data_IF_628408014106
#
_entry.id   IF_628408014106
#
_cell.length_a   1.000
_cell.length_b   1.000
_cell.length_c   1.000
_cell.angle_alpha   90.00
_cell.angle_beta   90.00
_cell.angle_gamma   90.00
#
_symmetry.space_group_name_H-M   'P 1'
#
loop_
_entity.id
_entity.type
_entity.pdbx_description
1 polymer ?
#
# COMPACT_ATOMS: atom_id res chain seq x y z
N UNK A 1 7.55 15.49 -12.48
CA UNK A 1 6.89 14.40 -13.16
C UNK A 1 7.39 13.53 -12.25
N UNK A 2 6.44 13.09 -11.17
CA UNK A 2 6.89 12.09 -9.93
C UNK A 2 7.01 10.68 -10.88
N UNK A 3 7.79 9.87 -11.01
CA UNK A 3 8.02 8.55 -11.11
C UNK A 3 7.15 7.90 -10.01
N UNK A 4 5.98 7.01 -11.13
CA UNK A 4 5.59 6.26 -10.41
C UNK A 4 5.60 5.11 -9.93
N UNK A 5 6.66 5.01 -8.68
CA UNK A 5 7.26 3.83 -8.17
C UNK A 5 6.08 3.16 -7.98
N UNK A 6 6.56 1.74 -8.99
CA UNK A 6 5.90 0.08 -9.01
C UNK A 6 6.05 -0.14 -7.28
N UNK A 7 5.00 -1.40 -6.91
CA UNK A 7 5.11 -2.07 -6.16
C UNK A 7 5.49 -3.37 -6.81
N UNK A 8 6.91 -3.63 -6.77
CA UNK A 8 7.63 -4.92 -7.55
C UNK A 8 7.85 -5.73 -6.16
N UNK A 9 7.90 -5.80 -5.24
CA UNK A 9 8.17 -6.24 -4.35
C UNK A 9 6.89 -6.35 -2.86
N UNK A 10 7.23 -7.69 -2.03
CA UNK A 10 6.30 -7.27 -0.44
C UNK A 10 6.81 -6.26 -0.33
N UNK A 11 8.44 -6.14 -0.07
CA UNK A 11 8.88 -5.24 0.95
C UNK A 11 8.60 -4.03 0.69
N UNK A 12 8.29 -4.10 -0.85
CA UNK A 12 8.01 -1.92 -1.03
C UNK A 12 6.91 -2.00 -0.63
N UNK A 13 5.20 -2.82 -0.36
CA UNK A 13 4.12 -3.00 -0.47
C UNK A 13 4.82 -2.74 1.19
N UNK A 14 5.02 -3.39 2.24
CA UNK A 14 4.98 -2.87 3.50
C UNK A 14 5.85 -1.32 4.01
N UNK A 15 6.73 -0.76 3.23
CA UNK A 15 7.24 -0.12 3.26
C UNK A 15 6.12 1.58 2.93
N UNK A 16 5.71 1.32 1.81
CA UNK A 16 4.28 2.02 1.75
C UNK A 16 3.22 2.07 2.71
N UNK A 17 2.94 0.87 3.23
CA UNK A 17 2.10 0.66 4.36
C UNK A 17 2.37 1.45 5.78
N UNK A 18 3.67 1.09 5.90
CA UNK A 18 4.18 1.93 7.20
C UNK A 18 4.48 3.59 7.21
N UNK A 19 4.55 4.03 6.25
CA UNK A 19 5.03 4.95 5.92
C UNK A 19 3.24 6.18 5.51
N UNK A 20 2.37 5.37 5.05
CA UNK A 20 1.18 5.57 5.17
C UNK A 20 0.59 5.26 6.42
N UNK A 21 0.90 4.32 7.39
CA UNK A 21 0.18 4.39 9.00
C UNK A 21 0.82 5.65 9.71
N UNK A 22 2.17 5.94 9.52
CA UNK A 22 3.16 7.59 10.27
C UNK A 22 2.75 8.85 9.90
N UNK A 23 1.34 8.73 8.36
CA UNK A 23 0.86 10.05 7.59
C UNK A 23 0.12 10.29 8.22
N UNK A 24 -1.19 9.19 8.74
CA UNK A 24 -2.34 8.95 9.08
C UNK A 24 -2.53 8.90 10.45
N UNK A 25 -1.20 8.41 10.75
CA UNK A 25 -1.45 8.12 12.26
C UNK A 25 -2.51 7.01 12.70
N UNK A 26 -2.32 5.85 11.89
CA UNK A 26 -3.06 4.61 11.89
C UNK A 26 -1.84 3.17 12.81
N UNK A 27 -2.76 2.57 12.81
CA UNK A 27 -1.99 1.15 13.36
C UNK A 27 -1.28 0.37 12.27
N UNK A 28 0.17 0.39 12.34
CA UNK A 28 1.01 -0.21 11.41
C UNK A 28 0.84 -1.48 11.08
N UNK A 29 0.87 -1.58 11.58
CA UNK A 29 0.33 -3.60 12.11
C UNK A 29 -1.05 -4.10 11.10
N UNK A 30 -1.72 -2.95 11.22
CA UNK A 30 -3.14 -3.09 10.05
C UNK A 30 -3.04 -2.82 8.58
N UNK A 31 -2.15 -2.18 8.66
CA UNK A 31 -1.62 -1.42 7.56
C UNK A 31 -1.08 -2.49 6.92
N UNK A 32 -0.02 -3.10 7.37
CA UNK A 32 1.12 -4.23 6.59
C UNK A 32 0.01 -5.19 6.54
N UNK A 33 -0.94 -5.49 7.17
CA UNK A 33 -1.92 -6.76 6.53
C UNK A 33 -2.28 -6.05 5.55
N UNK A 34 -3.18 -4.97 5.45
CA UNK A 34 -4.02 -4.66 4.19
C UNK A 34 -2.76 -4.71 3.20
N UNK A 35 -1.51 -4.42 2.98
CA UNK A 35 -0.91 -4.33 2.14
C UNK A 35 -0.32 -5.67 1.40
N UNK A 36 -0.32 -6.52 2.59
CA UNK A 36 0.40 -8.50 2.36
C UNK A 36 -0.71 -8.66 1.31
N UNK A 37 -2.39 -8.64 1.88
CA UNK A 37 -3.55 -8.72 1.24
C UNK A 37 -3.65 -8.69 0.20
N UNK A 38 -3.22 -7.12 -0.19
CA UNK A 38 -3.37 -6.33 -1.21
C UNK A 38 -2.23 -6.93 -2.43
N UNK A 39 -0.68 -7.59 -1.51
CA UNK A 39 0.17 -7.70 -3.03
C UNK A 39 -0.18 -8.85 -3.11
N UNK A 40 -0.63 -10.30 -1.85
CA UNK A 40 -1.41 -11.28 -2.60
C UNK A 40 -2.53 -11.64 -3.49
N UNK A 41 -3.33 -10.47 -3.64
CA UNK A 41 -4.29 -10.31 -4.39
C UNK A 41 -3.91 -10.16 -5.36
N UNK A 42 -2.82 -8.94 -5.75
CA UNK A 42 -2.33 -8.70 -6.80
C UNK A 42 -2.19 -9.30 -7.93
N UNK A 43 -2.60 -10.40 -8.40
CA UNK A 43 -2.53 -11.42 -9.55
C UNK A 43 -1.69 -10.20 -10.95
N UNK A 44 -2.01 -9.30 -11.33
CA UNK A 44 -1.02 -8.40 -12.39
C UNK A 44 -0.09 -7.00 -11.27
N UNK A 45 0.97 -7.80 -11.03
CA UNK A 45 2.10 -6.68 -10.70
C UNK A 45 2.09 -5.85 -11.49
N UNK A 46 2.26 -5.75 -12.89
CA UNK A 46 2.99 -5.18 -13.65
C UNK A 46 1.99 -3.51 -13.99
N UNK A 47 0.99 -3.60 -13.23
CA UNK A 47 0.06 -2.21 -12.92
C UNK A 47 0.13 -2.32 -11.38
N UNK A 48 0.56 -2.86 -10.64
CA UNK A 48 0.62 -2.67 -8.87
C UNK A 48 1.50 -1.27 -8.90
N UNK A 49 0.83 -0.11 -8.74
CA UNK A 49 1.83 1.69 -8.40
C UNK A 49 1.42 1.87 -7.20
N UNK A 50 2.13 2.24 -5.85
CA UNK A 50 2.25 2.55 -4.75
C UNK A 50 1.18 3.58 -4.82
N UNK A 51 0.42 4.51 -5.60
CA UNK A 51 -0.52 4.86 -5.79
C UNK A 51 -1.86 4.39 -5.01
N UNK A 52 -1.90 3.39 -6.11
CA UNK A 52 -2.92 1.98 -6.03
C UNK A 52 -3.21 1.23 -4.87
N UNK A 53 -1.88 1.29 -3.96
CA UNK A 53 -1.74 0.66 -2.28
C UNK A 53 -1.72 1.69 -1.50
N UNK A 54 -1.86 3.17 -1.88
CA UNK A 54 -2.51 4.26 -0.65
C UNK A 54 -3.95 4.37 -1.17
N UNK A 55 -4.42 4.14 -1.79
CA UNK A 55 -6.05 4.57 -2.58
C UNK A 55 -6.45 3.21 -1.78
N UNK A 56 -6.19 1.79 -1.36
CA UNK A 56 -6.53 0.99 -1.10
C UNK A 56 -6.95 0.98 0.64
N UNK A 57 -5.79 1.78 0.81
CA UNK A 57 -5.21 1.51 2.15
C UNK A 57 -6.20 2.65 3.17
N UNK A 58 -6.57 3.59 1.96
CA UNK A 58 -7.65 4.97 2.74
C UNK A 58 -8.61 4.48 2.88
N UNK A 59 -9.07 3.74 1.67
CA UNK A 59 -10.92 2.92 1.23
C UNK A 59 -11.00 1.74 2.52
N UNK A 60 -9.64 1.05 3.45
CA UNK A 60 -9.57 0.09 3.93
C UNK A 60 -9.92 1.03 5.71
N UNK A 61 -9.39 2.04 5.58
CA UNK A 61 -9.23 2.48 7.00
C UNK A 61 -10.12 4.15 7.03
N UNK A 62 -11.40 4.05 5.67
CA UNK A 62 -12.18 5.10 5.83
C UNK A 62 -12.22 6.41 6.19
N UNK A 63 -10.70 6.76 5.49
CA UNK A 63 -9.86 7.96 5.38
C UNK A 63 -9.76 8.76 3.98
N UNK A 64 -10.62 8.23 3.04
CA UNK A 64 -11.32 8.95 1.51
C UNK A 64 -12.03 9.57 0.91
#
# INVERSE_FOLDING_TARGET
MGEFKRVKTFQEALEIARAFAAHYDVHDSRAEAYAESWYEAGKDYDKASADDLRAYLLRRFDLA
#
